data_IF_197690612802
#
_entry.id   IF_197690612802
#
_cell.length_a   1.000
_cell.length_b   1.000
_cell.length_c   1.000
_cell.angle_alpha   90.00
_cell.angle_beta   90.00
_cell.angle_gamma   90.00
#
_symmetry.space_group_name_H-M   'P 1'
#
loop_
_entity.id
_entity.type
_entity.pdbx_description
1 polymer ?
#
# COMPACT_ATOMS: atom_id res chain seq x y z
N UNK A 1 -1.20 -10.05 -17.13
CA UNK A 1 -0.84 -8.84 -16.15
C UNK A 1 -1.86 -8.95 -15.21
N UNK A 2 -3.32 -8.24 -15.00
CA UNK A 2 -4.59 -8.22 -14.25
C UNK A 2 -4.59 -9.34 -12.95
N UNK A 3 -4.05 -10.71 -13.68
CA UNK A 3 -4.60 -11.71 -12.47
C UNK A 3 -3.43 -11.66 -11.45
N UNK A 4 -1.94 -11.16 -11.63
CA UNK A 4 -1.11 -11.07 -10.92
C UNK A 4 -1.05 -9.84 -9.58
N UNK A 5 -2.00 -9.27 -10.66
CA UNK A 5 -2.37 -7.88 -9.52
C UNK A 5 -3.36 -8.04 -8.73
N UNK A 6 -4.25 -8.80 -9.24
CA UNK A 6 -4.98 -8.94 -8.41
C UNK A 6 -5.02 -9.99 -7.24
N UNK A 7 -4.11 -10.77 -7.20
CA UNK A 7 -3.16 -11.40 -6.03
C UNK A 7 -2.65 -10.76 -5.14
N UNK A 8 -1.83 -9.88 -5.43
CA UNK A 8 -1.18 -8.53 -4.80
C UNK A 8 -2.31 -8.48 -4.04
N UNK A 9 -3.04 -7.73 -4.36
CA UNK A 9 -3.89 -6.39 -4.08
C UNK A 9 -5.09 -7.66 -2.77
N UNK A 10 -5.44 -8.75 -3.17
CA UNK A 10 -5.98 -9.58 -2.22
C UNK A 10 -5.41 -9.72 -0.96
N UNK A 11 -4.06 -10.24 -1.17
CA UNK A 11 -2.81 -10.91 -0.24
C UNK A 11 -2.61 -9.23 0.26
N UNK A 12 -2.38 -7.74 0.07
CA UNK A 12 -2.05 -6.78 0.86
C UNK A 12 -3.06 -6.64 1.84
N UNK A 13 -4.89 -6.79 0.80
CA UNK A 13 -5.83 -6.36 1.62
C UNK A 13 -6.37 -7.57 2.90
N UNK A 14 -5.48 -8.86 3.31
CA UNK A 14 -5.63 -10.24 4.15
C UNK A 14 -4.25 -9.57 5.30
N UNK A 15 -3.24 -9.17 4.35
CA UNK A 15 -2.43 -8.83 5.65
C UNK A 15 -2.72 -7.54 6.72
N UNK A 16 -3.47 -6.82 6.16
CA UNK A 16 -3.87 -5.43 7.02
C UNK A 16 -4.14 -5.67 8.42
N UNK A 17 -5.24 -6.47 8.51
CA UNK A 17 -5.98 -6.42 10.13
C UNK A 17 -4.91 -7.52 10.43
N UNK A 18 -3.99 -8.64 9.94
CA UNK A 18 -3.13 -8.96 10.47
C UNK A 18 -1.84 -8.23 11.17
N UNK A 19 -1.56 -7.18 10.31
CA UNK A 19 -0.31 -6.25 10.34
C UNK A 19 -0.49 -5.45 11.70
N UNK A 20 -1.88 -5.16 11.92
CA UNK A 20 -2.46 -3.73 12.70
C UNK A 20 -2.94 -4.59 14.12
N UNK A 21 -2.94 -5.94 14.22
CA UNK A 21 -2.75 -6.77 15.75
C UNK A 21 -1.36 -6.75 16.41
N UNK A 22 -0.19 -7.02 15.47
CA UNK A 22 0.91 -7.11 15.41
C UNK A 22 1.38 -5.37 15.88
N UNK A 23 1.34 -4.36 15.27
CA UNK A 23 1.86 -3.12 15.98
C UNK A 23 1.09 -2.88 17.06
N UNK A 24 -0.32 -3.20 17.65
CA UNK A 24 -0.60 -2.92 18.50
C UNK A 24 0.18 -3.64 20.08
N UNK A 25 0.81 -3.97 19.68
CA UNK A 25 1.27 -5.12 20.62
C UNK A 25 3.17 -4.86 20.81
N UNK A 26 3.62 -3.90 19.59
CA UNK A 26 4.97 -4.07 19.56
C UNK A 26 5.41 -2.69 18.88
N UNK A 27 6.57 -2.01 19.08
CA UNK A 27 7.09 -1.32 18.90
C UNK A 27 6.31 -0.83 17.02
N UNK A 28 6.21 0.21 16.35
CA UNK A 28 5.48 0.07 15.13
C UNK A 28 6.46 0.09 14.11
N UNK A 29 8.00 0.38 14.74
CA UNK A 29 9.15 0.64 13.88
C UNK A 29 9.85 -0.40 13.64
N UNK A 30 9.40 -1.47 15.06
CA UNK A 30 10.45 -2.56 14.72
C UNK A 30 9.16 -3.82 14.32
N UNK A 31 8.15 -3.70 14.17
CA UNK A 31 6.99 -4.35 13.11
C UNK A 31 7.26 -4.22 11.42
N UNK A 32 7.34 -2.88 11.34
CA UNK A 32 7.81 -2.10 9.76
C UNK A 32 8.92 -2.87 9.26
N UNK A 33 9.74 -2.60 10.38
CA UNK A 33 11.31 -3.35 9.70
C UNK A 33 11.85 -4.57 9.61
N UNK A 34 10.68 -5.37 10.46
CA UNK A 34 10.98 -6.99 10.26
C UNK A 34 10.37 -7.48 9.04
N UNK A 35 8.97 -6.53 8.59
CA UNK A 35 7.73 -6.69 7.69
C UNK A 35 8.67 -6.12 6.35
N UNK A 36 9.53 -5.03 6.68
CA UNK A 36 9.88 -5.41 4.93
C UNK A 36 11.48 -5.73 4.50
N UNK A 37 12.01 -5.84 5.46
CA UNK A 37 13.84 -6.70 5.68
C UNK A 37 13.04 -8.06 5.73
N UNK A 38 12.34 -9.00 6.15
CA UNK A 38 12.11 -10.27 5.69
C UNK A 38 11.36 -10.32 4.26
N UNK A 39 10.16 -9.37 4.12
CA UNK A 39 9.85 -9.32 2.76
C UNK A 39 10.47 -8.79 1.46
N UNK A 40 11.33 -8.14 1.67
CA UNK A 40 12.32 -8.03 0.68
C UNK A 40 13.31 -8.86 0.42
N UNK A 41 13.93 -9.41 1.89
CA UNK A 41 14.74 -10.38 1.26
C UNK A 41 14.48 -11.61 0.76
N UNK A 42 13.10 -12.19 0.96
CA UNK A 42 12.29 -13.43 0.38
C UNK A 42 11.92 -12.64 -1.10
N UNK A 43 11.68 -11.52 -1.12
CA UNK A 43 11.72 -11.38 -2.84
C UNK A 43 12.78 -11.52 -3.40
N UNK A 44 14.04 -10.85 -3.25
CA UNK A 44 15.02 -10.80 -3.20
C UNK A 44 15.55 -12.41 -4.08
N UNK A 45 14.87 -13.67 -2.68
CA UNK A 45 15.32 -14.74 -2.98
C UNK A 45 15.14 -14.78 -4.15
N UNK A 46 13.52 -14.67 -4.24
CA UNK A 46 12.58 -15.74 -5.09
C UNK A 46 13.04 -15.11 -6.77
N UNK A 47 13.90 -13.46 -6.99
CA UNK A 47 14.11 -13.04 -8.01
C UNK A 47 15.60 -13.85 -8.58
N UNK A 48 16.61 -14.00 -7.67
CA UNK A 48 17.57 -14.09 -7.61
C UNK A 48 17.30 -16.50 -8.58
N UNK A 49 16.22 -17.10 -7.99
CA UNK A 49 16.17 -18.23 -8.00
C UNK A 49 15.20 -18.43 -9.17
N UNK A 50 14.34 -16.90 -9.42
CA UNK A 50 13.96 -16.67 -11.12
C UNK A 50 14.23 -16.52 -12.04
N UNK A 51 15.61 -16.59 -11.90
CA UNK A 51 16.73 -16.15 -13.20
C UNK A 51 16.88 -14.41 -13.20
N UNK A 52 16.50 -13.57 -12.31
CA UNK A 52 16.43 -12.24 -12.46
C UNK A 52 17.27 -11.48 -12.55
N UNK A 53 18.11 -11.23 -13.59
CA UNK A 53 19.86 -10.87 -13.75
C UNK A 53 19.52 -8.97 -13.70
N UNK A 54 20.46 -8.15 -12.72
CA UNK A 54 20.47 -6.73 -12.69
C UNK A 54 21.88 -6.48 -13.78
N UNK A 55 21.12 -5.94 -14.97
CA UNK A 55 21.98 -5.65 -16.38
C UNK A 55 22.85 -4.65 -16.39
N UNK A 56 22.27 -3.50 -15.91
CA UNK A 56 23.00 -2.52 -15.99
C UNK A 56 22.84 -1.74 -14.71
N UNK A 57 24.33 -1.74 -14.12
CA UNK A 57 24.20 -0.75 -12.75
C UNK A 57 24.55 0.74 -13.10
N UNK A 58 23.85 1.71 -12.91
CA UNK A 58 24.30 3.16 -12.89
C UNK A 58 24.53 3.42 -11.75
N UNK A 59 24.99 4.42 -11.31
CA UNK A 59 25.01 5.36 -9.82
C UNK A 59 23.36 5.85 -10.16
N UNK A 60 23.41 6.41 -11.18
CA UNK A 60 21.71 7.04 -11.19
C UNK A 60 20.78 6.00 -10.49
N UNK A 61 20.58 4.74 -11.07
CA UNK A 61 20.21 3.51 -10.85
C UNK A 61 19.78 3.10 -9.62
N UNK A 62 21.25 3.67 -8.49
CA UNK A 62 20.99 2.89 -7.20
C UNK A 62 20.53 4.11 -6.43
N UNK A 63 20.93 5.69 -6.66
CA UNK A 63 20.20 6.62 -6.02
C UNK A 63 19.12 6.42 -6.39
N UNK A 64 17.88 6.14 -7.30
CA UNK A 64 16.64 5.82 -7.56
C UNK A 64 16.26 5.14 -6.51
N UNK A 65 16.91 4.04 -6.49
CA UNK A 65 16.81 2.77 -5.54
C UNK A 65 16.54 3.18 -3.91
N UNK A 66 17.65 4.16 -3.57
CA UNK A 66 17.61 4.20 -2.84
C UNK A 66 16.42 5.54 -1.79
N UNK A 67 16.26 6.07 -2.91
CA UNK A 67 15.17 7.10 -2.72
C UNK A 67 13.71 6.53 -2.54
N UNK A 68 13.70 5.37 -3.36
CA UNK A 68 12.42 4.78 -3.90
C UNK A 68 12.46 3.81 -2.16
N UNK A 69 13.37 3.02 -1.81
CA UNK A 69 13.59 2.34 -0.81
C UNK A 69 13.36 3.18 0.55
N UNK A 70 13.74 4.62 0.50
CA UNK A 70 13.47 6.14 1.57
C UNK A 70 12.09 5.98 2.04
N UNK A 71 11.17 6.51 0.47
CA UNK A 71 9.62 6.55 0.24
C UNK A 71 8.84 5.54 1.14
N UNK A 72 9.49 4.62 0.28
CA UNK A 72 8.72 3.65 0.76
C UNK A 72 8.62 2.77 2.43
N UNK A 73 9.92 3.26 2.86
CA UNK A 73 9.81 2.48 3.80
C UNK A 73 9.71 3.71 5.50
N UNK A 74 9.55 5.38 4.87
CA UNK A 74 8.80 6.31 5.76
C UNK A 74 7.29 6.21 5.68
N UNK A 75 7.17 6.25 4.32
CA UNK A 75 5.49 5.82 4.15
C UNK A 75 4.71 4.74 4.77
N UNK A 76 5.63 3.42 4.71
CA UNK A 76 4.88 2.28 5.46
C UNK A 76 5.26 2.69 7.13
N UNK A 77 5.79 3.07 7.80
CA UNK A 77 6.04 3.77 9.27
C UNK A 77 4.93 4.57 9.36
N UNK A 78 4.79 5.65 8.76
CA UNK A 78 3.82 6.35 8.72
C UNK A 78 2.34 5.78 8.98
N UNK A 79 2.30 4.83 7.76
CA UNK A 79 0.87 4.17 7.62
C UNK A 79 0.87 3.44 8.81
N UNK A 80 1.74 2.72 9.42
CA UNK A 80 2.12 1.81 10.54
C UNK A 80 1.04 2.69 12.16
N UNK A 81 1.85 3.92 12.04
CA UNK A 81 1.99 4.98 13.33
C UNK A 81 -0.09 4.91 13.41
N UNK A 82 -0.36 5.59 11.82
CA UNK A 82 -1.84 5.65 11.48
C UNK A 82 -2.81 4.73 12.12
N UNK A 83 -2.52 3.97 11.88
CA UNK A 83 -3.14 2.41 11.97
C UNK A 83 -3.20 1.96 13.45
N UNK A 84 -2.27 2.16 13.87
CA UNK A 84 -2.13 2.16 15.56
C UNK A 84 -3.00 2.91 16.26
N UNK A 85 -2.90 4.17 16.47
CA UNK A 85 -4.05 5.00 16.71
C UNK A 85 -5.36 6.11 16.36
N UNK A 86 -5.60 5.03 15.25
CA UNK A 86 -7.11 5.19 14.82
C UNK A 86 -7.58 4.05 14.42
N UNK A 87 -8.94 4.11 14.21
CA UNK A 87 -9.72 2.67 13.76
C UNK A 87 -9.58 2.96 12.32
N UNK A 88 -9.65 1.60 11.67
CA UNK A 88 -9.02 1.05 10.72
C UNK A 88 -10.87 2.18 9.44
N UNK A 89 -11.63 2.12 9.99
CA UNK A 89 -12.92 3.04 9.20
C UNK A 89 -12.46 4.55 8.83
N UNK A 90 -11.66 5.23 10.12
CA UNK A 90 -10.84 5.97 9.30
C UNK A 90 -10.17 6.39 8.77
N UNK A 91 -9.55 5.36 8.77
CA UNK A 91 -8.40 5.55 7.80
C UNK A 91 -8.41 5.25 6.62
N UNK A 92 -9.78 4.71 6.36
CA UNK A 92 -9.91 4.22 4.42
C UNK A 92 -10.36 5.17 3.72
N UNK A 93 -10.49 6.40 4.68
CA UNK A 93 -11.13 7.75 3.97
C UNK A 93 -9.37 7.90 2.89
N UNK A 94 -8.22 8.20 3.86
CA UNK A 94 -6.84 8.55 3.12
C UNK A 94 -6.65 6.96 1.94
N UNK A 95 -7.77 6.09 2.32
CA UNK A 95 -7.19 5.38 0.70
C UNK A 95 -8.00 5.82 -0.36
N UNK A 96 -9.00 6.66 -0.19
CA UNK A 96 -9.33 7.24 -1.32
C UNK A 96 -8.63 8.27 -2.23
N UNK A 97 -7.98 9.15 -1.23
CA UNK A 97 -6.89 9.93 -2.04
C UNK A 97 -5.92 9.48 -3.03
N UNK A 98 -5.66 8.18 -2.79
CA UNK A 98 -4.35 7.79 -3.21
C UNK A 98 -4.99 7.37 -4.44
N UNK A 99 -6.53 6.56 -5.37
CA UNK A 99 -6.71 6.82 -6.99
C UNK A 99 -6.78 8.89 -7.01
N UNK A 100 -7.26 9.21 -6.57
CA UNK A 100 -7.15 10.80 -7.13
C UNK A 100 -5.90 11.42 -7.00
N UNK A 101 -4.69 11.27 -6.36
CA UNK A 101 -3.56 11.49 -6.54
C UNK A 101 -2.98 10.90 -7.83
N UNK A 102 -3.39 9.04 -7.66
CA UNK A 102 -2.78 9.14 -9.08
C UNK A 102 -3.05 9.90 -10.16
N UNK A 103 -4.13 9.59 -10.29
CA UNK A 103 -4.82 10.45 -11.72
C UNK A 103 -4.62 11.20 -11.87
N UNK A 104 -4.34 12.37 -10.62
CA UNK A 104 -3.93 13.61 -11.31
C UNK A 104 -2.78 13.60 -11.58
N UNK A 105 -1.61 12.77 -10.94
CA UNK A 105 -0.13 12.85 -11.44
C UNK A 105 -0.04 12.10 -12.75
N UNK A 106 -0.69 11.12 -12.94
CA UNK A 106 -0.89 10.47 -14.43
C UNK A 106 -1.30 11.92 -15.69
N UNK A 107 -2.26 12.25 -15.41
CA UNK A 107 -2.76 13.56 -15.84
C UNK A 107 -1.58 14.33 -16.31
N UNK A 108 -1.10 14.86 -15.16
CA UNK A 108 0.08 15.86 -15.31
C UNK A 108 1.89 15.29 -16.00
N UNK A 109 2.03 13.97 -15.75
CA UNK A 109 3.29 13.61 -16.57
C UNK A 109 3.42 12.95 -17.58
N UNK A 110 2.02 12.16 -17.52
CA UNK A 110 2.07 11.41 -19.39
C UNK A 110 1.43 12.05 -20.07
N UNK A 111 0.39 13.81 -20.07
CA UNK A 111 -0.41 13.93 -20.42
C UNK A 111 -1.83 13.22 -20.55
N UNK A 112 -2.11 12.65 -19.97
CA UNK A 112 -3.12 11.83 -20.11
C UNK A 112 -4.69 12.36 -19.88
N UNK A 113 -5.72 12.36 -20.46
CA UNK A 113 -6.69 12.86 -20.27
C UNK A 113 -7.76 12.33 -18.92
N UNK A 114 -8.02 13.09 -18.28
CA UNK A 114 -8.21 13.06 -16.56
C UNK A 114 -9.96 13.14 -17.06
N UNK A 115 -10.53 12.82 -17.88
CA UNK A 115 -11.99 12.61 -18.54
C UNK A 115 -11.97 10.88 -19.11
N UNK A 116 -11.59 10.03 -18.74
CA UNK A 116 -12.05 8.90 -18.84
C UNK A 116 -12.92 8.09 -18.17
N UNK A 117 -13.73 7.53 -18.37
CA UNK A 117 -15.18 6.69 -18.54
C UNK A 117 -14.57 5.63 -17.48
N UNK A 118 -13.58 5.37 -17.29
CA UNK A 118 -13.05 4.28 -16.46
C UNK A 118 -12.40 4.57 -15.17
N UNK A 119 -11.93 5.99 -15.14
CA UNK A 119 -11.42 6.62 -13.61
C UNK A 119 -12.79 7.00 -13.23
N UNK A 120 -14.01 7.68 -13.70
CA UNK A 120 -15.55 7.78 -13.34
C UNK A 120 -15.96 6.70 -12.34
N UNK A 121 -15.87 5.28 -13.25
CA UNK A 121 -16.40 4.10 -12.86
C UNK A 121 -15.69 3.69 -11.44
N UNK A 122 -14.18 3.63 -11.07
CA UNK A 122 -13.50 2.98 -10.05
C UNK A 122 -13.62 4.14 -9.56
N UNK A 123 -13.84 5.52 -9.77
CA UNK A 123 -13.77 6.24 -8.53
C UNK A 123 -15.38 6.17 -7.88
N UNK A 124 -16.58 5.87 -8.64
CA UNK A 124 -17.43 5.72 -8.04
C UNK A 124 -17.61 4.59 -7.33
N UNK A 125 -17.12 3.06 -7.67
CA UNK A 125 -17.26 1.51 -6.58
C UNK A 125 -16.27 2.46 -5.56
N UNK A 126 -15.06 3.14 -5.42
CA UNK A 126 -14.33 3.16 -4.60
C UNK A 126 -15.30 4.35 -3.15
N UNK A 127 -16.24 5.01 -3.53
CA UNK A 127 -16.91 5.67 -3.09
C UNK A 127 -17.93 5.30 -2.61
N UNK A 128 -18.51 3.99 -2.98
CA UNK A 128 -19.41 3.19 -2.44
C UNK A 128 -19.08 2.18 -1.58
N UNK A 129 -17.85 1.60 -1.47
CA UNK A 129 -16.84 1.21 -0.72
C UNK A 129 -16.46 1.42 0.20
N UNK A 130 -16.12 2.54 0.39
CA UNK A 130 -16.03 3.70 1.83
C UNK A 130 -17.10 3.90 2.24
N UNK A 131 -18.75 4.23 1.65
CA UNK A 131 -19.56 4.35 2.13
C UNK A 131 -20.20 3.20 2.80
N UNK A 132 -20.08 1.74 2.28
CA UNK A 132 -20.49 0.68 3.39
C UNK A 132 -19.48 0.69 4.27
N UNK A 133 -18.04 0.92 4.00
CA UNK A 133 -17.44 0.65 5.23
C UNK A 133 -17.71 1.44 6.29
N UNK A 134 -18.26 2.57 6.17
CA UNK A 134 -18.38 4.13 7.37
C UNK A 134 -19.84 3.36 7.54
N UNK A 135 -20.56 2.61 7.10
CA UNK A 135 -22.21 2.71 7.45
C UNK A 135 -22.04 1.36 7.90
N UNK A 136 -21.42 0.17 8.14
CA UNK A 136 -21.08 -0.62 9.25
C UNK A 136 -20.71 -0.45 10.57
N UNK A 137 -22.08 -0.35 11.34
CA UNK A 137 -21.37 0.04 12.87
C UNK A 137 -20.10 -0.85 13.46
N UNK A 138 -19.54 0.23 13.69
CA UNK A 138 -18.42 0.23 14.56
C UNK A 138 -18.63 -1.04 15.71
N UNK A 139 -18.34 -2.66 15.04
CA UNK A 139 -18.29 -3.25 16.21
C UNK A 139 -17.15 -3.25 17.02
N UNK A 140 -17.88 -3.02 18.43
CA UNK A 140 -16.94 -2.77 19.42
C UNK A 140 -16.24 -3.55 19.85
N UNK A 141 -14.79 -3.45 19.63
CA UNK A 141 -13.80 -4.29 19.42
C UNK A 141 -13.71 -4.06 20.97
N UNK A 142 -13.94 -5.31 21.43
CA UNK A 142 -14.32 -5.93 23.34
C UNK A 142 -12.80 -5.89 23.38
N UNK A 143 -12.30 -5.34 23.96
CA UNK A 143 -10.90 -5.54 25.01
C UNK A 143 -10.93 -6.76 25.27
N UNK A 144 -9.81 -7.59 24.49
CA UNK A 144 -9.00 -8.55 25.14
C UNK A 144 -7.31 -8.13 25.57
#
# INVERSE_FOLDING_TARGET
MYKRQLIATVLFTLAGPWNKSVTRRADSFAVCFVNLFVGGAALFLLGAVLGGRLEHWSVLSVLDLLALAFICGAGYIVWALLMKNNPVSRIAIFGFVNPVVNVLLSALINGEPLFRWQYLGALVLVCIGIWLVNKAPAKKERAL
#
